data_IF_105476393917
#
_entry.id   IF_105476393917
#
_cell.length_a   1.000
_cell.length_b   1.000
_cell.length_c   1.000
_cell.angle_alpha   90.00
_cell.angle_beta   90.00
_cell.angle_gamma   90.00
#
_symmetry.space_group_name_H-M   'P 1'
#
loop_
_entity.id
_entity.type
_entity.pdbx_description
1 polymer ?
#
# COMPACT_ATOMS: atom_id res chain seq x y z
N UNK A 1 -14.40 -6.88 -16.56
CA UNK A 1 -13.92 -7.44 -16.04
C UNK A 1 -13.27 -7.03 -14.89
N UNK A 2 -13.75 -7.65 -13.42
CA UNK A 2 -13.57 -7.30 -12.27
C UNK A 2 -12.20 -8.37 -11.69
N UNK A 3 -11.11 -7.40 -11.01
CA UNK A 3 -9.68 -8.60 -10.62
C UNK A 3 -9.80 -7.35 -9.12
N UNK A 4 -9.63 -8.35 -8.23
CA UNK A 4 -9.37 -7.87 -6.52
C UNK A 4 -8.36 -8.40 -6.66
N UNK A 5 -6.85 -8.04 -5.55
CA UNK A 5 -5.73 -8.54 -5.47
C UNK A 5 -5.44 -8.14 -4.15
N UNK A 6 -4.80 -8.50 -3.36
CA UNK A 6 -3.91 -8.31 -2.06
C UNK A 6 -2.81 -7.83 -1.83
N UNK A 7 -1.97 -8.50 -2.76
CA UNK A 7 -0.47 -7.89 -2.71
C UNK A 7 0.12 -9.19 -3.98
N UNK A 8 0.98 -8.13 -4.47
CA UNK A 8 2.05 -8.60 -5.34
C UNK A 8 1.23 -8.34 -6.81
N UNK A 9 2.30 -8.49 -8.07
CA UNK A 9 2.16 -8.39 -9.13
C UNK A 9 0.57 -8.78 -9.83
N UNK A 10 0.36 -8.00 -10.66
CA UNK A 10 -1.14 -7.91 -11.00
C UNK A 10 -1.35 -8.14 -12.77
N UNK A 11 -1.66 -8.98 -13.49
CA UNK A 11 -1.15 -9.38 -14.98
C UNK A 11 -2.77 -8.66 -15.80
N UNK A 12 -2.48 -7.37 -16.36
CA UNK A 12 -3.60 -6.96 -16.84
C UNK A 12 -3.41 -7.09 -18.41
N UNK A 13 -4.19 -8.54 -18.49
CA UNK A 13 -4.33 -9.02 -19.63
C UNK A 13 -4.71 -8.69 -21.06
N UNK A 14 -3.99 -7.81 -21.40
CA UNK A 14 -4.24 -7.03 -22.73
C UNK A 14 -3.23 -8.06 -24.11
N UNK A 15 -3.68 -9.55 -24.46
CA UNK A 15 -3.05 -9.96 -25.27
C UNK A 15 -3.13 -9.42 -27.04
N UNK A 16 -2.51 -9.06 -27.69
CA UNK A 16 -2.54 -8.78 -28.94
C UNK A 16 -2.48 -9.80 -29.47
N UNK A 17 -3.66 -9.21 -30.44
CA UNK A 17 -3.96 -10.29 -31.48
C UNK A 17 -2.98 -10.63 -32.66
N UNK A 18 -2.49 -9.79 -33.04
CA UNK A 18 -1.34 -9.37 -34.11
C UNK A 18 0.20 -9.32 -34.05
N UNK A 19 0.87 -9.59 -34.90
CA UNK A 19 2.50 -9.20 -34.61
C UNK A 19 2.73 -7.73 -34.56
N UNK A 20 3.45 -6.58 -34.12
CA UNK A 20 3.75 -5.69 -34.03
C UNK A 20 2.52 -4.57 -34.21
N UNK A 21 1.77 -5.05 -33.25
CA UNK A 21 0.89 -3.93 -32.49
C UNK A 21 1.37 -3.32 -31.91
N UNK A 22 1.18 -1.53 -31.47
CA UNK A 22 1.59 -1.07 -30.10
C UNK A 22 0.33 -1.58 -29.39
N UNK A 23 0.33 -1.84 -28.45
CA UNK A 23 -0.94 -1.32 -27.13
C UNK A 23 -0.43 -0.29 -26.55
N UNK A 24 -1.41 0.43 -26.23
CA UNK A 24 -0.90 1.65 -25.21
C UNK A 24 -2.13 1.21 -23.76
N UNK A 25 -1.80 1.76 -23.02
CA UNK A 25 -2.51 1.78 -21.17
C UNK A 25 -2.78 2.72 -21.13
N UNK A 26 -3.92 2.56 -20.10
CA UNK A 26 -4.67 3.90 -19.47
C UNK A 26 -5.06 3.72 -17.62
N UNK A 27 -5.17 4.34 -17.56
CA UNK A 27 -5.77 4.07 -16.30
C UNK A 27 -6.58 5.41 -15.74
N UNK A 28 -8.05 5.34 -15.26
CA UNK A 28 -8.74 6.30 -15.14
C UNK A 28 -8.79 7.44 -16.21
N UNK A 29 -8.35 7.19 -17.27
CA UNK A 29 -8.80 8.14 -18.56
C UNK A 29 -7.77 8.31 -19.13
N UNK A 30 -6.36 7.99 -18.38
CA UNK A 30 -4.67 8.87 -18.66
C UNK A 30 -4.09 7.81 -19.03
N UNK A 31 -3.47 8.31 -19.90
CA UNK A 31 -2.42 7.14 -20.45
C UNK A 31 -1.24 7.02 -19.26
N UNK A 32 -0.91 5.92 -19.41
CA UNK A 32 0.16 5.30 -18.53
C UNK A 32 1.48 5.08 -19.79
N UNK A 33 2.63 5.85 -19.40
CA UNK A 33 3.62 4.95 -19.94
C UNK A 33 4.70 4.53 -19.15
N UNK A 34 4.67 2.69 -19.90
CA UNK A 34 5.35 2.12 -19.11
C UNK A 34 7.13 2.27 -18.65
N UNK A 35 7.04 2.74 -16.92
CA UNK A 35 8.32 2.66 -16.93
C UNK A 35 9.42 1.59 -16.89
N UNK A 36 8.97 0.33 -16.60
CA UNK A 36 10.17 -1.13 -16.85
C UNK A 36 10.60 -1.04 -15.13
N UNK A 37 10.10 -0.61 -14.07
CA UNK A 37 10.02 -0.63 -12.73
C UNK A 37 7.99 -1.18 -12.53
N UNK A 38 7.42 0.17 -12.31
CA UNK A 38 6.34 -0.40 -11.65
C UNK A 38 5.06 -1.10 -12.87
N UNK A 39 5.40 -0.85 -13.89
CA UNK A 39 4.68 -0.99 -15.12
C UNK A 39 5.72 -1.82 -16.52
N UNK A 40 5.70 -3.46 -16.94
CA UNK A 40 6.33 -4.32 -17.48
C UNK A 40 5.07 -4.52 -18.96
N UNK A 41 5.86 -4.44 -19.63
CA UNK A 41 5.26 -4.15 -20.89
C UNK A 41 5.39 -5.79 -21.08
N UNK A 42 4.98 -6.85 -21.10
CA UNK A 42 4.94 -8.60 -21.80
C UNK A 42 4.50 -8.22 -22.79
N UNK A 43 5.21 -9.21 -23.95
CA UNK A 43 4.90 -9.46 -24.87
C UNK A 43 3.64 -10.78 -24.63
N UNK A 44 3.20 -10.46 -25.76
CA UNK A 44 1.76 -11.73 -25.48
C UNK A 44 1.11 -11.78 -24.65
N UNK A 45 1.24 -10.94 -23.19
CA UNK A 45 0.55 -11.02 -22.40
C UNK A 45 -0.80 -9.48 -22.05
N UNK A 46 0.11 -8.72 -22.55
CA UNK A 46 0.19 -7.28 -22.26
C UNK A 46 0.65 -6.39 -20.93
N UNK A 47 0.29 -5.96 -19.60
CA UNK A 47 1.51 -5.33 -18.77
C UNK A 47 1.05 -6.14 -17.38
N UNK A 48 2.42 -6.19 -16.96
CA UNK A 48 1.90 -6.46 -15.59
C UNK A 48 2.65 -5.18 -14.67
N UNK A 49 1.50 -5.30 -13.77
CA UNK A 49 1.91 -4.21 -12.59
C UNK A 49 2.53 -4.67 -11.58
N UNK A 50 3.45 -4.36 -10.91
CA UNK A 50 4.49 -4.70 -9.88
C UNK A 50 4.12 -3.53 -8.61
N UNK A 51 4.43 -4.12 -7.37
CA UNK A 51 4.75 -3.61 -6.01
C UNK A 51 3.32 -2.58 -6.12
N UNK A 52 2.20 -3.69 -6.27
CA UNK A 52 0.41 -3.24 -5.97
C UNK A 52 0.62 -2.45 -5.35
N UNK A 53 -0.13 -0.87 -4.89
CA UNK A 53 -0.70 -0.51 -3.58
C UNK A 53 -2.00 0.03 -3.64
N UNK A 54 -2.42 0.35 -2.44
CA UNK A 54 -4.33 0.34 -2.31
C UNK A 54 -4.06 1.49 -3.95
N UNK A 55 -3.29 3.04 -4.12
CA UNK A 55 -3.67 4.02 -5.37
C UNK A 55 -3.25 3.42 -6.22
N UNK A 56 -3.08 2.19 -6.43
CA UNK A 56 -3.22 1.43 -7.59
C UNK A 56 -4.70 1.14 -8.09
N UNK A 57 -5.56 0.92 -7.45
CA UNK A 57 -6.88 0.64 -7.67
C UNK A 57 -7.41 1.94 -8.57
N UNK A 58 -8.20 0.98 -9.60
CA UNK A 58 -8.47 1.99 -10.60
C UNK A 58 -9.48 1.37 -11.31
N UNK A 59 -9.66 2.17 -13.01
CA UNK A 59 -10.07 1.72 -14.31
C UNK A 59 -8.91 1.47 -15.13
N UNK A 60 -8.53 0.13 -15.53
CA UNK A 60 -7.40 0.01 -16.70
C UNK A 60 -8.42 0.00 -17.86
N UNK A 61 -7.45 0.30 -18.84
CA UNK A 61 -8.22 0.25 -20.23
C UNK A 61 -6.82 -0.08 -21.10
N UNK A 62 -6.68 -1.10 -22.01
CA UNK A 62 -5.78 -0.79 -22.69
C UNK A 62 -6.27 -0.82 -24.51
N UNK A 63 -5.94 0.18 -25.05
CA UNK A 63 -6.22 0.51 -26.82
C UNK A 63 -4.98 0.04 -27.91
N UNK A 64 -5.40 -0.55 -28.28
CA UNK A 64 -4.71 -1.21 -29.67
C UNK A 64 -5.59 -1.06 -31.12
N UNK A 65 -5.74 -0.16 -31.82
CA UNK A 65 -6.39 0.41 -33.06
C UNK A 65 -7.80 0.73 -32.54
N UNK A 66 -9.02 -0.27 -33.38
CA UNK A 66 -10.01 -0.34 -33.05
C UNK A 66 -10.76 -1.25 -31.49
N UNK A 67 -9.18 -1.83 -31.27
CA UNK A 67 -9.98 -3.06 -29.99
C UNK A 67 -9.54 -2.26 -28.66
N UNK A 68 -10.83 -2.40 -27.75
CA UNK A 68 -10.46 -2.00 -25.78
C UNK A 68 -10.61 -2.56 -25.11
N UNK A 69 -10.19 -2.99 -24.34
CA UNK A 69 -10.41 -3.60 -23.20
C UNK A 69 -10.30 -3.16 -21.82
N UNK A 70 -10.87 -3.56 -20.68
CA UNK A 70 -11.33 -2.93 -19.62
C UNK A 70 -11.41 -4.05 -18.98
N UNK A 71 -10.42 -3.40 -17.56
CA UNK A 71 -10.18 -4.07 -16.08
C UNK A 71 -10.28 -3.26 -15.15
N UNK A 72 -11.59 -3.64 -13.75
CA UNK A 72 -11.40 -2.80 -12.63
C UNK A 72 -10.70 -3.46 -12.02
N UNK A 73 -9.15 -3.26 -11.33
CA UNK A 73 -8.54 -3.09 -10.24
C UNK A 73 -8.92 -2.24 -8.96
N UNK A 74 -8.83 -3.55 -8.02
CA UNK A 74 -9.44 -3.24 -6.09
C UNK A 74 -8.36 -3.78 -5.39
N UNK A 75 -7.73 -3.32 -4.93
CA UNK A 75 -6.36 -3.09 -4.26
C UNK A 75 -6.99 -3.43 -2.85
N UNK A 76 -7.02 -4.52 -2.28
CA UNK A 76 -6.88 -4.37 -0.65
C UNK A 76 -6.02 -5.13 0.00
N UNK A 77 -5.49 -3.77 0.88
CA UNK A 77 -4.34 -3.79 1.74
C UNK A 77 -5.23 -4.28 2.70
N UNK A 78 -4.67 -6.25 3.04
CA UNK A 78 -4.59 -6.98 3.88
C UNK A 78 -3.33 -7.78 4.71
N UNK A 79 -2.49 -5.94 4.70
CA UNK A 79 -1.15 -6.02 5.35
C UNK A 79 -1.59 -5.82 7.05
N UNK A 80 -1.90 -6.69 8.31
CA UNK A 80 -2.11 -6.74 9.26
C UNK A 80 -0.85 -6.90 10.08
N UNK A 81 -0.37 -5.55 10.83
CA UNK A 81 0.96 -5.32 11.32
C UNK A 81 0.42 -4.74 12.36
N UNK A 82 1.17 -4.96 13.39
CA UNK A 82 1.44 -4.01 14.79
C UNK A 82 2.69 -3.90 15.53
N UNK A 83 3.20 -2.88 15.46
CA UNK A 83 4.74 -2.44 15.86
C UNK A 83 4.52 -2.92 17.54
N UNK A 84 5.64 -2.87 18.49
CA UNK A 84 6.32 -3.05 19.33
C UNK A 84 5.64 -1.31 20.41
N UNK A 85 5.10 -0.60 21.05
CA UNK A 85 5.04 0.85 21.17
C UNK A 85 6.41 1.33 21.81
N UNK A 86 6.57 2.53 21.45
CA UNK A 86 7.48 2.89 21.32
C UNK A 86 7.45 4.65 22.38
N UNK A 87 8.35 4.66 23.59
CA UNK A 87 7.96 5.72 24.21
C UNK A 87 8.89 7.00 24.02
N UNK A 88 8.48 8.15 23.68
CA UNK A 88 9.26 9.31 23.28
C UNK A 88 9.87 9.85 24.15
N UNK A 89 11.17 9.65 25.10
CA UNK A 89 11.74 10.43 25.43
C UNK A 89 12.01 11.75 25.43
N UNK A 90 11.61 12.78 25.64
CA UNK A 90 11.92 14.36 25.75
C UNK A 90 13.72 14.55 25.27
N UNK A 91 14.14 15.09 24.77
CA UNK A 91 15.70 15.91 24.39
C UNK A 91 15.94 15.99 25.13
N UNK A 92 15.62 16.92 26.09
CA UNK A 92 15.59 17.40 27.41
C UNK A 92 15.94 16.32 28.78
N UNK A 93 17.09 14.94 28.96
CA UNK A 93 16.73 14.14 29.76
C UNK A 93 17.28 14.36 31.17
N UNK A 94 17.15 15.56 31.94
CA UNK A 94 17.15 16.41 32.97
C UNK A 94 15.63 16.25 33.19
N UNK A 95 15.43 15.61 34.47
CA UNK A 95 14.24 15.95 35.39
C UNK A 95 14.59 16.11 36.61
N UNK A 96 13.57 17.31 36.70
CA UNK A 96 13.74 18.30 38.03
C UNK A 96 12.54 17.59 39.28
N UNK A 97 13.49 17.28 40.11
CA UNK A 97 12.80 16.69 41.38
C UNK A 97 11.58 17.53 41.78
N UNK A 98 10.39 17.11 42.30
CA UNK A 98 9.09 17.37 42.11
C UNK A 98 8.16 18.24 41.20
N UNK A 99 9.22 18.07 40.12
CA UNK A 99 8.49 18.48 38.83
C UNK A 99 7.39 17.63 38.07
N UNK A 100 6.36 18.03 37.42
CA UNK A 100 5.70 17.32 36.94
C UNK A 100 6.76 16.66 35.43
N UNK A 101 6.12 15.84 34.77
CA UNK A 101 6.79 15.44 33.12
C UNK A 101 5.73 14.61 32.54
N UNK A 102 5.78 14.54 31.11
CA UNK A 102 5.08 13.91 30.52
C UNK A 102 5.40 12.99 29.76
N UNK A 103 5.41 11.58 29.24
CA UNK A 103 6.18 10.47 28.37
C UNK A 103 4.78 10.41 27.21
N UNK A 104 5.28 10.50 26.40
CA UNK A 104 4.87 10.07 24.87
C UNK A 104 4.53 8.60 24.57
N UNK A 105 3.75 7.42 24.68
CA UNK A 105 3.76 6.24 24.07
C UNK A 105 3.19 6.36 22.80
N UNK A 106 3.74 6.22 21.47
CA UNK A 106 3.37 5.78 20.34
C UNK A 106 3.11 4.08 19.97
N UNK A 107 2.26 3.82 18.87
CA UNK A 107 2.25 2.70 18.57
C UNK A 107 1.99 2.63 17.26
N UNK A 108 2.39 2.11 16.38
CA UNK A 108 2.22 2.07 14.49
C UNK A 108 1.48 0.83 14.18
N UNK A 109 0.62 0.89 13.66
CA UNK A 109 -0.37 -0.07 13.07
C UNK A 109 -0.90 0.27 11.78
N UNK A 110 -1.04 -0.85 11.26
CA UNK A 110 -1.70 -0.80 10.09
C UNK A 110 -2.98 -0.19 9.79
N UNK A 111 -3.38 0.17 8.76
CA UNK A 111 -4.56 0.89 8.35
C UNK A 111 -5.79 0.26 8.87
N UNK A 112 -5.62 -1.46 8.63
CA UNK A 112 -6.91 -2.29 8.75
C UNK A 112 -7.21 -2.79 10.19
N UNK A 113 -6.23 -2.50 10.83
CA UNK A 113 -5.95 -2.89 12.12
C UNK A 113 -6.50 -1.47 13.03
N UNK A 114 -6.43 -0.50 12.38
CA UNK A 114 -6.77 0.97 13.31
C UNK A 114 -8.44 0.82 13.69
N UNK A 115 -9.42 0.17 13.48
CA UNK A 115 -10.58 -0.79 13.21
C UNK A 115 -10.45 -1.47 14.18
N UNK A 116 -9.35 -2.15 15.00
CA UNK A 116 -9.28 -2.53 16.22
C UNK A 116 -9.25 -1.70 17.48
N UNK A 117 -10.11 -2.08 18.57
CA UNK A 117 -10.60 -2.00 19.57
C UNK A 117 -9.13 -2.18 20.58
N UNK A 118 -7.40 -1.33 20.10
CA UNK A 118 -6.49 -1.57 20.62
C UNK A 118 -6.22 -0.53 21.65
N UNK A 119 -5.91 -1.01 22.93
CA UNK A 119 -5.87 -0.18 24.11
C UNK A 119 -5.01 -0.20 24.58
N UNK A 120 -3.90 0.98 24.64
CA UNK A 120 -2.63 1.40 25.36
C UNK A 120 -2.61 1.34 26.87
N UNK A 121 -1.37 1.15 27.73
CA UNK A 121 -1.86 1.05 29.10
C UNK A 121 -0.43 0.99 29.65
N UNK A 122 -0.07 2.28 30.56
CA UNK A 122 0.98 2.52 31.52
C UNK A 122 1.56 0.94 32.42
N UNK A 123 2.54 0.79 32.87
CA UNK A 123 2.72 -0.20 33.44
C UNK A 123 4.07 0.15 34.11
N UNK A 124 3.96 0.55 34.89
CA UNK A 124 4.99 0.60 35.85
C UNK A 124 6.09 -0.47 35.94
N UNK A 125 7.30 -0.84 36.10
CA UNK A 125 8.02 -1.69 36.49
C UNK A 125 8.03 -2.13 38.28
N UNK A 126 7.93 -3.43 38.48
CA UNK A 126 8.08 -3.98 39.54
C UNK A 126 8.92 -3.29 41.03
N UNK A 127 10.07 -2.65 40.29
CA UNK A 127 11.29 -2.22 40.96
C UNK A 127 10.77 -0.55 41.42
N UNK A 128 9.80 -0.34 40.73
CA UNK A 128 8.95 1.32 41.14
C UNK A 128 8.22 1.30 41.87
N UNK A 129 7.64 0.33 42.39
CA UNK A 129 6.36 0.00 43.77
C UNK A 129 7.25 0.70 44.80
N UNK A 130 7.97 1.52 45.54
CA UNK A 130 8.24 1.54 46.72
C UNK A 130 6.90 1.46 48.04
#
# INVERSE_FOLDING_TARGET
MRATVNQGPVDIDCRPTLPNITVMLYKDGQQIIPDFDKILPIQKKGFLLNDVSFEDSGIYYCQANNYTRTIILTVQDDSTYLSEPEIQIPSNTHFVLGSPFSLLCMLNISKNMSQSNTKLEWVLPPSAEV
#
